data_IF_261674732813
#
_entry.id   IF_261674732813
#
_cell.length_a   1.000
_cell.length_b   1.000
_cell.length_c   1.000
_cell.angle_alpha   90.00
_cell.angle_beta   90.00
_cell.angle_gamma   90.00
#
_symmetry.space_group_name_H-M   'P 1'
#
loop_
_entity.id
_entity.type
_entity.pdbx_description
1 polymer ?
#
# COMPACT_ATOMS: atom_id res chain seq x y z
N UNK A 1 51.79 30.67 -16.01
CA UNK A 1 52.84 30.64 -15.86
C UNK A 1 53.12 30.02 -14.64
N UNK A 2 53.02 28.94 -13.90
CA UNK A 2 53.57 29.09 -12.65
C UNK A 2 53.45 27.24 -12.51
N UNK A 3 54.47 26.30 -12.89
CA UNK A 3 54.97 25.24 -12.64
C UNK A 3 55.22 24.88 -11.03
N UNK A 4 54.44 23.28 -10.43
CA UNK A 4 54.56 23.22 -9.15
C UNK A 4 54.86 21.37 -9.66
N UNK A 5 56.13 21.50 -8.99
CA UNK A 5 57.20 20.02 -8.94
C UNK A 5 57.09 19.16 -8.04
N UNK A 6 56.81 18.01 -8.64
CA UNK A 6 56.69 16.65 -7.82
C UNK A 6 57.75 16.38 -6.41
N UNK A 7 57.75 16.26 -5.36
CA UNK A 7 58.94 15.26 -4.50
C UNK A 7 58.49 13.72 -3.85
N UNK A 8 59.28 13.37 -4.73
CA UNK A 8 58.97 11.59 -4.64
C UNK A 8 59.80 11.48 -2.87
N UNK A 9 59.60 10.30 -1.98
CA UNK A 9 60.22 10.54 -1.28
C UNK A 9 60.41 8.60 -1.33
N UNK A 10 61.36 8.25 -0.92
CA UNK A 10 61.79 6.81 -1.30
C UNK A 10 61.70 5.50 0.20
N UNK A 11 61.51 4.27 -0.65
CA UNK A 11 61.73 3.50 1.04
C UNK A 11 62.91 3.42 1.37
N UNK A 12 62.81 2.70 2.72
CA UNK A 12 63.35 2.06 3.44
C UNK A 12 62.95 0.67 3.86
N UNK A 13 63.65 -0.47 3.76
CA UNK A 13 63.51 -2.08 3.88
C UNK A 13 64.41 -2.00 4.92
N UNK A 14 63.52 -2.70 6.66
CA UNK A 14 64.51 -3.75 7.21
C UNK A 14 63.98 -5.04 6.80
N UNK A 15 64.80 -5.68 6.84
CA UNK A 15 64.82 -7.04 7.06
C UNK A 15 65.00 -7.91 8.79
N UNK A 16 63.97 -8.28 9.54
CA UNK A 16 64.48 -9.21 10.24
C UNK A 16 63.18 -10.38 10.28
N UNK A 17 64.08 -11.72 10.02
CA UNK A 17 63.27 -12.98 10.00
C UNK A 17 62.78 -13.89 11.34
N UNK A 18 62.17 -14.71 10.79
CA UNK A 18 61.00 -15.58 11.71
C UNK A 18 61.40 -16.34 13.02
N UNK A 19 59.82 -16.47 13.61
CA UNK A 19 59.78 -17.27 14.73
C UNK A 19 58.30 -18.00 14.29
N UNK A 20 58.31 -19.07 13.89
CA UNK A 20 57.12 -20.17 14.13
C UNK A 20 56.53 -19.98 15.40
N UNK A 21 55.12 -19.97 15.89
CA UNK A 21 54.39 -20.73 15.90
C UNK A 21 53.08 -20.92 15.90
N UNK A 22 53.20 -22.43 15.22
CA UNK A 22 51.82 -23.06 15.05
C UNK A 22 50.95 -23.08 16.30
N UNK A 23 49.37 -22.12 16.03
CA UNK A 23 48.09 -22.67 16.71
C UNK A 23 47.59 -22.46 15.78
N UNK A 24 46.52 -24.25 15.56
CA UNK A 24 45.23 -24.10 14.57
C UNK A 24 44.45 -23.57 15.70
N UNK A 25 43.38 -22.67 15.39
CA UNK A 25 42.04 -21.89 15.92
C UNK A 25 41.34 -22.05 14.30
N UNK A 26 40.53 -22.74 13.78
CA UNK A 26 39.64 -22.55 12.93
C UNK A 26 38.32 -22.37 13.76
N UNK A 27 38.21 -20.82 14.11
CA UNK A 27 36.67 -20.36 13.80
C UNK A 27 35.85 -20.21 12.75
N UNK A 28 35.14 -21.66 13.27
CA UNK A 28 33.86 -22.00 12.55
C UNK A 28 32.90 -20.78 12.91
N UNK A 29 32.47 -20.25 11.78
CA UNK A 29 31.77 -19.30 11.87
C UNK A 29 30.37 -20.08 11.53
N UNK A 30 29.15 -19.60 12.50
CA UNK A 30 27.74 -20.45 12.63
C UNK A 30 27.30 -20.16 11.38
N UNK A 31 27.03 -21.50 10.77
CA UNK A 31 26.03 -21.99 9.88
C UNK A 31 24.64 -21.86 10.47
N UNK A 32 24.11 -20.39 9.68
CA UNK A 32 22.81 -20.35 9.60
C UNK A 32 22.02 -21.56 8.70
N UNK A 33 21.33 -22.34 9.71
CA UNK A 33 20.46 -23.59 9.11
C UNK A 33 19.40 -22.76 8.82
N UNK A 34 19.38 -22.72 7.56
CA UNK A 34 18.29 -22.39 7.19
C UNK A 34 16.84 -23.09 7.35
N UNK A 35 16.20 -23.12 8.49
CA UNK A 35 14.93 -24.19 8.73
C UNK A 35 14.28 -24.17 7.24
N UNK A 36 14.79 -25.45 7.05
CA UNK A 36 13.42 -26.03 5.94
C UNK A 36 12.54 -26.48 6.08
N UNK A 37 11.52 -25.29 6.68
CA UNK A 37 10.04 -26.07 6.98
C UNK A 37 9.42 -26.63 5.36
N UNK A 38 9.68 -28.02 5.84
CA UNK A 38 8.77 -29.06 4.58
C UNK A 38 7.43 -28.44 5.38
N UNK A 39 6.43 -28.38 3.73
CA UNK A 39 4.74 -28.32 4.31
C UNK A 39 4.40 -29.38 4.87
N UNK A 40 4.45 -29.41 6.60
CA UNK A 40 3.53 -30.81 6.87
C UNK A 40 2.16 -31.04 6.20
N UNK A 41 1.65 -31.82 5.88
CA UNK A 41 -0.03 -32.15 5.38
C UNK A 41 -0.79 -31.85 6.61
N UNK A 42 -1.94 -31.57 6.29
CA UNK A 42 -2.53 -31.61 7.47
C UNK A 42 -2.74 -32.88 8.61
N UNK A 43 -2.48 -33.43 9.21
CA UNK A 43 -2.68 -34.57 9.71
C UNK A 43 -4.60 -34.53 10.13
N UNK A 44 -5.24 -35.34 9.99
CA UNK A 44 -6.43 -35.30 10.29
C UNK A 44 -6.88 -35.58 11.76
N UNK A 45 -6.58 -34.67 12.59
CA UNK A 45 -7.04 -34.33 13.99
C UNK A 45 -7.85 -33.28 13.65
N UNK A 46 -8.54 -33.49 14.96
CA UNK A 46 -9.82 -32.35 14.92
C UNK A 46 -9.27 -31.14 15.18
N UNK A 47 -9.88 -30.10 14.29
CA UNK A 47 -9.36 -28.59 14.72
C UNK A 47 -9.45 -27.99 15.65
N UNK A 48 -8.88 -27.93 16.68
CA UNK A 48 -9.54 -27.06 18.10
C UNK A 48 -8.84 -25.58 18.07
N UNK A 49 -10.04 -24.75 18.32
CA UNK A 49 -9.46 -23.23 18.61
C UNK A 49 -8.06 -22.96 19.68
N UNK A 50 -7.56 -23.84 20.41
CA UNK A 50 -6.16 -23.89 21.30
C UNK A 50 -4.91 -23.62 20.26
N UNK A 51 -5.18 -24.77 19.42
CA UNK A 51 -4.26 -24.88 18.40
C UNK A 51 -4.55 -24.26 17.47
N UNK A 52 -5.39 -23.28 17.00
CA UNK A 52 -5.73 -22.29 15.82
C UNK A 52 -4.66 -20.82 16.34
N UNK A 53 -4.93 -20.68 17.34
CA UNK A 53 -4.33 -19.70 18.59
C UNK A 53 -2.67 -20.15 18.92
N UNK A 54 -2.63 -20.80 19.23
CA UNK A 54 -1.00 -21.83 19.02
C UNK A 54 -0.11 -21.38 17.98
N UNK A 55 -0.86 -21.69 16.82
CA UNK A 55 -0.63 -21.62 15.28
C UNK A 55 -0.36 -20.05 15.21
N UNK A 56 -1.12 -19.23 15.20
CA UNK A 56 -1.30 -17.73 15.03
C UNK A 56 -0.39 -17.39 16.12
N UNK A 57 0.05 -17.29 17.07
CA UNK A 57 1.30 -16.73 17.67
C UNK A 57 2.41 -17.62 17.35
N UNK A 58 2.67 -18.63 17.21
CA UNK A 58 3.87 -19.11 16.45
C UNK A 58 4.16 -17.89 15.20
N UNK A 59 3.47 -17.88 14.13
CA UNK A 59 3.17 -17.42 12.81
C UNK A 59 3.65 -15.89 13.12
N UNK A 60 3.23 -15.09 14.32
CA UNK A 60 3.48 -13.83 14.54
C UNK A 60 1.98 -12.82 14.15
N UNK A 61 0.64 -13.89 13.89
CA UNK A 61 -0.40 -13.17 12.99
C UNK A 61 -1.30 -13.19 14.92
N UNK A 62 -1.24 -11.47 15.08
CA UNK A 62 -1.92 -11.18 16.19
C UNK A 62 -3.03 -10.04 15.94
N UNK A 63 -3.43 -9.59 16.80
CA UNK A 63 -4.72 -8.83 16.92
C UNK A 63 -4.26 -7.27 15.92
N UNK A 64 -5.03 -6.35 16.12
CA UNK A 64 -5.02 -5.22 15.56
C UNK A 64 -4.27 -4.28 17.07
N UNK A 65 -3.17 -3.58 17.56
CA UNK A 65 -2.96 -2.60 18.04
C UNK A 65 -4.57 -1.74 18.33
N UNK A 66 -4.49 -1.13 20.03
CA UNK A 66 -5.95 -0.16 19.93
C UNK A 66 -5.65 1.19 18.83
N UNK A 67 -7.32 1.34 18.59
CA UNK A 67 -6.93 2.40 17.15
C UNK A 67 -6.66 4.04 17.78
N UNK A 68 -5.57 4.60 17.72
CA UNK A 68 -5.65 6.08 17.63
C UNK A 68 -6.55 7.15 18.00
N UNK A 69 -6.60 8.08 19.36
CA UNK A 69 -7.59 8.68 19.50
C UNK A 69 -7.67 9.44 18.73
N UNK A 70 -8.70 10.22 17.86
CA UNK A 70 -9.01 11.12 16.72
C UNK A 70 -9.55 12.10 17.45
N UNK A 71 -9.52 13.09 17.51
CA UNK A 71 -10.61 14.71 17.52
C UNK A 71 -11.73 14.79 16.32
N UNK A 72 -12.99 14.75 17.38
CA UNK A 72 -14.17 14.64 15.74
C UNK A 72 -14.22 15.25 15.26
N UNK A 73 -13.58 16.85 15.78
CA UNK A 73 -13.60 18.02 14.47
C UNK A 73 -12.50 17.84 13.62
N UNK A 74 -10.96 16.98 14.02
CA UNK A 74 -10.17 16.68 12.95
C UNK A 74 -10.75 15.89 12.08
N UNK A 75 -11.69 15.11 12.29
CA UNK A 75 -12.07 13.71 11.56
C UNK A 75 -13.41 14.42 10.81
N UNK A 76 -14.09 15.33 11.12
CA UNK A 76 -14.94 15.61 10.05
C UNK A 76 -14.42 16.82 8.80
N UNK A 77 -13.33 17.56 9.41
CA UNK A 77 -12.55 18.30 8.34
C UNK A 77 -11.78 17.06 7.27
N UNK A 78 -11.36 16.01 7.90
CA UNK A 78 -10.68 15.14 6.76
C UNK A 78 -11.63 14.76 6.31
N UNK A 79 -13.09 14.07 6.49
CA UNK A 79 -13.93 13.71 5.56
C UNK A 79 -14.53 14.97 4.38
N UNK A 80 -15.03 15.88 5.15
CA UNK A 80 -15.02 17.07 4.06
C UNK A 80 -14.39 17.68 3.05
N UNK A 81 -12.43 17.30 3.38
CA UNK A 81 -11.56 16.98 2.37
C UNK A 81 -11.63 15.75 1.41
N UNK A 82 -11.62 14.59 1.73
CA UNK A 82 -11.09 13.23 1.23
C UNK A 82 -12.45 13.64 0.13
N UNK A 83 -13.58 13.87 0.27
CA UNK A 83 -14.97 13.78 -0.45
C UNK A 83 -14.83 15.48 -1.76
N UNK A 84 -14.18 16.07 -1.51
CA UNK A 84 -14.36 17.51 -1.66
C UNK A 84 -13.42 17.62 -3.31
N UNK A 85 -14.02 17.83 -4.54
CA UNK A 85 -12.85 17.99 -5.72
C UNK A 85 -12.24 18.74 -5.78
N UNK A 86 -12.19 20.42 -4.77
CA UNK A 86 -11.57 21.32 -4.64
C UNK A 86 -9.83 21.49 -4.29
N UNK A 87 -9.69 19.77 -4.00
CA UNK A 87 -8.30 19.61 -4.27
C UNK A 87 -7.40 18.72 -5.11
N UNK A 88 -8.12 18.78 -6.02
CA UNK A 88 -7.73 18.41 -7.68
C UNK A 88 -7.32 19.29 -8.67
N UNK A 89 -6.67 19.40 -9.67
CA UNK A 89 -6.72 20.79 -10.27
C UNK A 89 -7.53 21.59 -11.16
N UNK A 90 -8.39 20.87 -11.74
CA UNK A 90 -9.40 21.04 -12.90
C UNK A 90 -10.36 20.58 -11.69
N UNK A 91 -10.49 20.44 -10.35
CA UNK A 91 -12.11 20.46 -9.43
C UNK A 91 -12.76 19.33 -10.09
N UNK A 92 -12.49 18.20 -10.40
CA UNK A 92 -13.62 17.19 -11.26
C UNK A 92 -12.79 15.61 -10.76
N UNK A 93 -12.17 15.74 -9.33
CA UNK A 93 -11.84 14.25 -9.30
C UNK A 93 -11.64 14.74 -7.80
N UNK A 94 -11.98 13.79 -6.74
CA UNK A 94 -11.25 13.81 -4.76
C UNK A 94 -10.81 12.47 -4.74
N UNK A 95 -10.34 12.63 -3.33
CA UNK A 95 -10.37 11.24 -3.24
C UNK A 95 -10.88 9.69 -3.43
N UNK A 96 -12.12 9.97 -3.16
CA UNK A 96 -13.17 9.35 -2.86
C UNK A 96 -14.04 8.94 -4.23
N UNK A 97 -13.12 9.49 -5.41
CA UNK A 97 -13.68 9.21 -6.95
C UNK A 97 -12.61 7.83 -7.48
N UNK A 98 -11.61 7.37 -6.58
CA UNK A 98 -11.21 6.23 -6.65
C UNK A 98 -11.01 5.17 -5.09
N UNK A 99 -11.71 5.92 -4.62
CA UNK A 99 -11.39 5.76 -2.90
C UNK A 99 -13.23 5.42 -2.73
N UNK A 100 -13.73 4.59 -3.89
CA UNK A 100 -15.37 4.95 -3.16
C UNK A 100 -15.84 3.76 -2.33
N UNK A 101 -16.54 4.50 -1.23
CA UNK A 101 -17.42 3.83 -0.41
C UNK A 101 -18.45 2.50 -0.64
N UNK A 102 -18.87 2.52 -2.19
CA UNK A 102 -19.19 1.47 -1.98
C UNK A 102 -18.57 0.17 -2.93
N UNK A 103 -17.37 0.99 -3.37
CA UNK A 103 -15.81 -0.19 -3.78
C UNK A 103 -15.62 -0.89 -2.85
N UNK A 104 -15.89 -0.85 -1.02
CA UNK A 104 -15.04 -0.93 0.15
C UNK A 104 -13.30 0.10 -0.07
N UNK A 105 -13.64 1.17 -0.38
CA UNK A 105 -12.29 1.99 -0.68
C UNK A 105 -11.54 1.66 -2.05
N UNK A 106 -12.15 1.25 -3.00
CA UNK A 106 -11.36 1.01 -4.08
C UNK A 106 -12.11 1.80 -4.95
N UNK A 107 -12.35 1.56 -6.66
CA UNK A 107 -13.25 2.03 -7.35
C UNK A 107 -13.83 0.57 -8.35
N UNK A 108 -13.20 -0.44 -8.30
CA UNK A 108 -13.33 -2.10 -8.67
C UNK A 108 -13.34 -1.87 -10.10
N UNK A 109 -12.18 -1.34 -10.58
CA UNK A 109 -11.65 -1.33 -11.93
C UNK A 109 -9.93 -1.66 -11.39
N UNK A 110 -9.29 -2.28 -12.90
CA UNK A 110 -8.25 -2.97 -12.91
C UNK A 110 -6.95 -1.54 -12.26
N UNK A 111 -7.47 -0.32 -13.23
CA UNK A 111 -6.47 0.88 -13.47
C UNK A 111 -7.47 1.72 -13.36
N UNK A 112 -7.59 2.75 -12.36
CA UNK A 112 -8.13 3.80 -12.15
C UNK A 112 -7.86 4.81 -13.02
N UNK A 113 -9.17 5.88 -13.56
CA UNK A 113 -9.18 6.90 -14.41
C UNK A 113 -8.96 8.02 -13.66
N UNK A 114 -7.70 8.90 -13.81
CA UNK A 114 -7.85 9.89 -13.05
C UNK A 114 -8.15 11.31 -13.92
N UNK A 115 -7.76 12.17 -13.59
CA UNK A 115 -7.33 13.02 -14.46
C UNK A 115 -8.61 13.13 -15.90
N UNK A 116 -9.37 13.82 -15.97
CA UNK A 116 -10.32 13.95 -16.95
C UNK A 116 -11.48 13.07 -17.41
N UNK A 117 -11.07 11.71 -16.35
CA UNK A 117 -12.50 10.90 -16.42
C UNK A 117 -13.71 11.32 -15.86
N UNK A 118 -14.82 10.57 -16.80
CA UNK A 118 -16.24 10.76 -16.39
C UNK A 118 -17.08 9.60 -16.03
N UNK A 119 -17.76 9.69 -14.46
CA UNK A 119 -18.65 8.85 -13.80
C UNK A 119 -17.83 8.06 -13.14
N UNK A 120 -17.98 7.48 -12.26
CA UNK A 120 -17.35 6.75 -10.65
C UNK A 120 -17.39 5.04 -10.86
N UNK A 121 -16.37 4.67 -10.16
CA UNK A 121 -16.45 3.17 -10.10
C UNK A 121 -15.97 2.33 -11.22
N UNK A 122 -16.92 1.26 -11.99
CA UNK A 122 -16.50 0.84 -13.11
C UNK A 122 -17.29 1.10 -14.12
N UNK A 123 -17.83 2.02 -14.10
CA UNK A 123 -18.96 3.00 -14.80
C UNK A 123 -17.99 3.95 -15.08
N UNK A 124 -16.77 3.89 -14.80
CA UNK A 124 -16.37 5.07 -14.95
C UNK A 124 -15.43 5.30 -16.70
N UNK A 125 -15.17 6.02 -17.39
CA UNK A 125 -14.69 6.19 -18.80
C UNK A 125 -13.71 7.49 -18.84
N UNK A 126 -13.10 7.07 -19.94
CA UNK A 126 -11.86 8.04 -20.18
C UNK A 126 -12.14 8.85 -21.53
N UNK A 127 -13.30 10.01 -21.84
CA UNK A 127 -12.72 10.49 -23.02
C UNK A 127 -11.57 11.34 -23.38
N UNK A 128 -11.12 11.91 -22.16
CA UNK A 128 -10.17 12.70 -21.99
C UNK A 128 -9.41 12.05 -20.94
N UNK A 129 -9.69 11.49 -20.18
CA UNK A 129 -8.72 11.06 -18.61
C UNK A 129 -7.36 10.17 -19.12
N UNK A 130 -7.03 9.53 -18.27
CA UNK A 130 -5.73 9.37 -17.90
C UNK A 130 -5.53 7.97 -16.75
N UNK A 131 -5.03 7.23 -17.21
CA UNK A 131 -5.16 6.00 -16.22
C UNK A 131 -3.56 6.53 -15.34
N UNK A 132 -4.05 5.66 -14.15
CA UNK A 132 -3.72 5.55 -12.55
C UNK A 132 -2.33 4.48 -12.97
N UNK A 133 -1.37 4.40 -12.91
CA UNK A 133 0.09 2.72 -13.46
C UNK A 133 -0.86 1.84 -12.67
N UNK A 134 -1.54 1.77 -11.19
CA UNK A 134 -1.70 1.04 -10.43
C UNK A 134 -3.18 0.48 -10.07
N UNK A 135 -3.06 -0.31 -9.42
CA UNK A 135 -4.98 -0.03 -8.85
C UNK A 135 -5.08 0.79 -7.37
N UNK A 136 -6.10 1.30 -7.22
CA UNK A 136 -6.60 2.03 -6.06
C UNK A 136 -6.41 1.07 -5.08
N UNK A 137 -5.44 1.43 -3.72
CA UNK A 137 -5.36 -0.16 -2.98
C UNK A 137 -6.58 0.81 -1.66
N UNK A 138 -7.07 0.03 -1.08
CA UNK A 138 -8.42 -0.13 -0.27
C UNK A 138 -7.83 0.48 1.04
N UNK A 139 -8.52 1.61 1.72
CA UNK A 139 -7.97 2.52 2.86
C UNK A 139 -8.13 1.39 4.14
N UNK A 140 -8.74 0.40 4.47
CA UNK A 140 -8.55 -0.38 5.74
C UNK A 140 -7.62 -0.35 6.36
N UNK A 141 -7.70 -0.01 7.60
CA UNK A 141 -6.74 0.11 8.48
C UNK A 141 -5.49 0.54 8.50
N UNK A 142 -5.05 1.62 7.34
CA UNK A 142 -4.20 2.11 6.81
C UNK A 142 -3.01 2.70 7.70
N UNK A 143 -3.52 3.26 9.08
CA UNK A 143 -3.20 3.91 9.99
C UNK A 143 -1.72 2.69 10.84
N UNK A 144 -2.23 1.56 10.82
CA UNK A 144 -1.36 0.40 11.28
C UNK A 144 -0.30 0.10 10.34
N UNK A 145 -0.28 0.53 9.52
CA UNK A 145 1.05 0.02 8.61
C UNK A 145 2.46 0.98 8.39
N UNK A 146 3.16 0.22 8.27
CA UNK A 146 4.62 1.48 8.31
C UNK A 146 4.89 1.67 6.74
N UNK A 147 4.39 0.81 5.51
CA UNK A 147 4.55 1.36 4.30
C UNK A 147 3.07 1.77 3.52
N UNK A 148 3.17 2.62 2.75
CA UNK A 148 1.55 2.98 2.36
C UNK A 148 2.31 3.39 0.84
N UNK A 149 1.26 3.31 -0.27
CA UNK A 149 1.46 2.70 -1.99
C UNK A 149 1.96 1.56 -2.36
N UNK A 150 1.77 0.85 -3.06
CA UNK A 150 2.47 -0.65 -3.40
C UNK A 150 3.65 -0.26 -3.60
N UNK A 151 4.41 1.01 -3.87
CA UNK A 151 6.00 0.69 -3.67
C UNK A 151 6.38 1.00 -2.39
N UNK A 152 5.82 0.97 -1.51
CA UNK A 152 5.95 1.81 0.28
C UNK A 152 6.66 3.40 0.18
N UNK A 153 6.56 4.11 -1.04
CA UNK A 153 7.43 5.43 -0.84
C UNK A 153 6.52 6.11 0.45
N UNK A 154 5.88 5.93 1.15
CA UNK A 154 5.42 6.97 1.94
C UNK A 154 5.73 5.85 3.42
N UNK A 155 6.74 6.31 3.92
CA UNK A 155 7.56 4.74 4.88
C UNK A 155 7.77 5.73 6.77
N UNK A 156 7.61 4.32 7.54
CA UNK A 156 8.42 4.72 8.40
C UNK A 156 9.48 3.98 8.60
N UNK A 157 10.34 4.10 8.41
CA UNK A 157 12.15 3.54 8.83
C UNK A 157 12.06 2.96 9.44
N UNK A 158 13.42 1.75 9.41
CA UNK A 158 13.74 1.30 10.18
C UNK A 158 14.14 2.11 11.79
N UNK A 159 14.25 3.61 11.64
CA UNK A 159 14.90 4.23 12.19
C UNK A 159 14.12 4.76 13.07
N UNK A 160 12.59 4.55 12.93
CA UNK A 160 11.34 5.29 13.04
C UNK A 160 11.20 6.73 12.68
N UNK A 161 11.95 7.13 11.61
CA UNK A 161 12.30 8.34 10.41
C UNK A 161 10.58 8.14 9.41
N UNK A 162 9.51 9.13 9.42
CA UNK A 162 8.36 8.97 8.37
C UNK A 162 9.49 9.49 7.32
N UNK A 163 8.98 8.60 6.02
CA UNK A 163 10.00 8.81 5.02
C UNK A 163 8.99 9.08 3.60
N UNK A 164 9.39 10.18 3.15
CA UNK A 164 7.97 10.40 1.60
C UNK A 164 9.02 11.11 0.27
N UNK A 165 8.58 10.73 -0.99
CA UNK A 165 9.41 11.42 -2.01
C UNK A 165 9.22 12.66 -2.09
N UNK A 166 8.85 13.67 -0.97
CA UNK A 166 9.09 14.89 -0.91
C UNK A 166 10.46 15.52 -0.33
N UNK A 167 10.77 14.04 0.01
CA UNK A 167 12.42 14.60 1.16
C UNK A 167 12.33 15.84 2.18
N UNK A 168 13.45 17.24 1.77
CA UNK A 168 12.98 18.37 2.55
C UNK A 168 11.92 19.10 2.17
N UNK A 169 11.11 19.01 1.29
CA UNK A 169 10.20 19.97 0.94
C UNK A 169 9.35 19.70 2.25
N UNK A 170 9.11 18.11 2.68
CA UNK A 170 8.33 17.75 3.80
C UNK A 170 8.73 18.86 4.94
N UNK A 171 8.92 19.49 5.38
CA UNK A 171 9.51 19.96 6.59
C UNK A 171 9.24 19.85 8.13
N UNK A 172 9.98 20.20 8.34
CA UNK A 172 10.10 19.69 10.15
C UNK A 172 8.89 20.01 11.44
N UNK A 173 8.19 21.41 10.49
CA UNK A 173 6.96 22.07 11.39
C UNK A 173 6.14 21.27 10.32
N UNK A 174 5.83 20.96 9.46
CA UNK A 174 4.59 19.35 8.52
C UNK A 174 4.86 18.10 8.93
N UNK A 175 6.17 17.78 9.52
CA UNK A 175 6.21 16.33 10.09
C UNK A 175 5.37 16.12 11.65
N UNK A 176 5.90 17.69 12.44
CA UNK A 176 4.88 17.65 13.30
C UNK A 176 3.50 17.38 13.54
N UNK A 177 2.81 17.95 12.57
CA UNK A 177 1.37 18.05 12.05
C UNK A 177 0.84 16.76 11.94
N UNK A 178 1.88 15.13 11.84
CA UNK A 178 1.34 14.24 11.20
C UNK A 178 1.30 13.59 12.26
N UNK A 179 0.22 12.93 12.98
CA UNK A 179 -0.27 12.47 14.36
C UNK A 179 -0.35 11.28 14.20
N UNK A 180 -0.39 10.59 12.72
CA UNK A 180 -0.89 9.30 12.29
C UNK A 180 0.05 8.81 11.46
N UNK A 181 1.31 9.13 11.46
CA UNK A 181 2.38 8.53 10.48
C UNK A 181 2.47 8.92 9.26
N UNK A 182 2.35 7.44 8.42
CA UNK A 182 2.17 7.23 7.07
C UNK A 182 0.60 7.92 6.85
N UNK A 183 -0.22 7.48 7.14
CA UNK A 183 -1.31 7.64 6.97
C UNK A 183 -1.89 9.31 6.82
N UNK A 184 -1.09 10.06 7.98
CA UNK A 184 -1.26 11.65 7.28
C UNK A 184 -0.34 12.01 6.93
N UNK A 185 0.55 11.49 6.21
CA UNK A 185 1.14 11.81 4.80
C UNK A 185 1.03 11.53 3.69
N UNK A 186 0.10 10.32 3.65
CA UNK A 186 -0.72 9.86 2.72
C UNK A 186 -1.57 10.85 1.24
N UNK A 187 -1.73 11.46 1.91
CA UNK A 187 -2.78 12.53 0.95
C UNK A 187 -1.87 13.45 0.32
N UNK A 188 -0.85 14.12 1.09
CA UNK A 188 0.29 14.64 0.17
C UNK A 188 0.43 14.91 -1.04
N UNK A 189 0.14 13.12 -1.53
CA UNK A 189 0.87 13.18 -2.62
C UNK A 189 0.35 12.93 -3.55
N UNK A 190 -1.57 12.47 -3.58
CA UNK A 190 -2.43 12.30 -4.91
C UNK A 190 -2.28 13.50 -5.72
N UNK A 191 -2.55 15.06 -4.84
CA UNK A 191 -2.84 16.09 -5.01
C UNK A 191 -1.55 16.60 -5.86
N UNK A 192 -0.22 16.13 -5.67
CA UNK A 192 0.60 16.56 -6.49
C UNK A 192 1.13 15.53 -8.00
N UNK A 193 0.59 14.48 -7.97
CA UNK A 193 -0.06 13.76 -9.09
C UNK A 193 -0.60 14.39 -10.37
N UNK A 194 -0.05 14.46 -11.56
CA UNK A 194 -0.11 14.99 -12.78
C UNK A 194 -1.71 14.06 -13.42
N UNK A 195 -1.34 12.64 -12.85
CA UNK A 195 -2.41 11.49 -13.98
C UNK A 195 -3.08 11.67 -12.97
N UNK A 196 -3.10 11.35 -11.35
CA UNK A 196 -4.49 11.42 -10.37
C UNK A 196 -5.50 12.54 -10.04
N UNK A 197 -4.20 13.46 -9.49
CA UNK A 197 -5.31 14.85 -9.29
C UNK A 197 -4.73 16.33 -9.74
N UNK A 198 -3.94 16.46 -10.26
CA UNK A 198 -3.23 17.86 -10.89
C UNK A 198 -3.77 18.21 -12.23
N UNK A 199 -3.75 16.95 -13.15
CA UNK A 199 -3.75 17.46 -14.29
C UNK A 199 -2.38 18.24 -15.11
N UNK A 200 -2.47 18.04 -16.51
CA UNK A 200 -1.35 18.42 -17.57
C UNK A 200 -1.40 20.35 -17.67
N UNK A 201 -2.79 20.87 -17.35
CA UNK A 201 -2.78 22.25 -18.04
C UNK A 201 -4.71 22.15 -17.26
N UNK A 202 -4.94 23.38 -17.73
CA UNK A 202 -6.20 24.37 -17.26
C UNK A 202 -6.68 24.51 -15.81
N UNK A 203 -5.46 24.45 -15.34
CA UNK A 203 -5.53 25.44 -13.88
C UNK A 203 -3.82 25.64 -12.95
N UNK A 204 -4.54 26.50 -12.35
CA UNK A 204 -3.10 27.28 -11.60
C UNK A 204 -2.19 26.43 -11.09
N UNK A 205 -2.39 24.97 -10.69
CA UNK A 205 -1.34 23.95 -10.31
C UNK A 205 -0.96 23.43 -11.11
N UNK A 206 -1.65 23.10 -12.50
CA UNK A 206 -0.24 22.44 -13.48
C UNK A 206 0.27 23.29 -13.74
N UNK A 207 0.37 24.55 -13.51
CA UNK A 207 1.37 25.35 -14.22
C UNK A 207 2.45 25.58 -13.16
N UNK A 208 2.33 24.64 -11.64
CA UNK A 208 3.46 24.76 -11.11
C UNK A 208 4.44 24.16 -11.44
N UNK A 209 5.92 23.88 -11.40
CA UNK A 209 6.99 23.06 -12.06
C UNK A 209 6.20 21.38 -10.90
N UNK A 210 6.35 20.36 -11.25
CA UNK A 210 6.63 18.99 -10.74
C UNK A 210 7.59 18.58 -9.58
N UNK A 211 8.69 19.43 -9.82
CA UNK A 211 9.75 19.36 -8.58
C UNK A 211 9.29 20.41 -7.51
N UNK A 212 8.23 21.03 -7.69
CA UNK A 212 7.86 22.31 -6.36
C UNK A 212 6.73 21.75 -5.62
N UNK A 213 6.62 20.55 -4.85
CA UNK A 213 5.52 19.59 -4.51
C UNK A 213 5.01 21.14 -3.33
N UNK A 214 5.57 21.68 -2.57
CA UNK A 214 6.13 23.17 -1.66
C UNK A 214 4.59 24.49 -2.03
N UNK A 215 4.87 24.60 -3.38
CA UNK A 215 4.43 25.79 -4.17
C UNK A 215 2.84 24.94 -4.51
N UNK A 216 2.76 23.74 -5.25
CA UNK A 216 2.03 23.03 -5.69
C UNK A 216 0.69 23.38 -4.29
N UNK A 217 0.78 22.43 -2.85
CA UNK A 217 0.49 22.43 -1.74
C UNK A 217 -0.21 23.49 -1.00
N UNK A 218 1.10 24.87 -0.93
CA UNK A 218 0.42 26.51 -1.18
C UNK A 218 -0.64 27.05 -1.83
N UNK A 219 -0.56 26.59 -3.37
CA UNK A 219 -1.65 26.52 -4.02
C UNK A 219 -3.22 26.06 -3.86
N UNK A 220 -2.62 24.93 -3.34
CA UNK A 220 -4.47 24.21 -2.64
C UNK A 220 -4.69 24.92 -1.68
N UNK A 221 -3.79 25.15 -1.13
CA UNK A 221 -3.97 25.93 0.46
C UNK A 221 -4.95 27.07 0.44
N UNK A 222 -4.57 28.13 -0.72
CA UNK A 222 -4.82 29.45 -0.98
C UNK A 222 -6.50 29.00 -1.39
N UNK A 223 -6.28 27.80 -2.38
CA UNK A 223 -7.79 27.88 -2.84
C UNK A 223 -8.78 27.43 -1.94
N UNK A 224 -8.49 26.45 -0.80
CA UNK A 224 -9.32 26.24 0.53
C UNK A 224 -9.29 27.32 1.26
N UNK A 225 -8.57 28.34 1.57
CA UNK A 225 -8.90 29.43 2.41
C UNK A 225 -9.69 30.47 1.65
N UNK A 226 -10.17 30.37 0.66
CA UNK A 226 -10.93 31.65 0.22
C UNK A 226 -12.56 31.15 0.45
N UNK A 227 -12.55 29.66 1.11
CA UNK A 227 -13.62 28.75 1.76
C UNK A 227 -14.23 29.45 3.19
N UNK A 228 -14.83 30.10 3.75
CA UNK A 228 -15.50 30.26 5.04
C UNK A 228 -15.58 29.27 6.09
N UNK A 229 -16.27 28.58 5.45
CA UNK A 229 -16.34 27.22 6.28
C UNK A 229 -15.21 26.25 6.12
N UNK A 230 -14.36 26.36 5.46
CA UNK A 230 -13.54 25.80 5.60
C UNK A 230 -12.32 26.19 6.90
N UNK A 231 -12.52 27.45 6.61
CA UNK A 231 -11.37 28.22 7.88
C UNK A 231 -12.38 28.03 8.80
N UNK A 232 -12.92 27.89 9.55
CA UNK A 232 -13.66 27.24 10.40
C UNK A 232 -13.29 26.02 10.46
N UNK A 233 -13.72 25.27 9.57
CA UNK A 233 -13.48 23.73 10.19
C UNK A 233 -11.57 23.73 10.62
N UNK A 234 -11.18 24.26 9.78
CA UNK A 234 -9.87 23.77 10.25
C UNK A 234 -8.77 24.64 11.60
N UNK A 235 -9.68 26.16 12.00
CA UNK A 235 -9.56 26.75 13.35
C UNK A 235 -10.38 25.91 14.50
N UNK A 236 -11.35 24.61 13.95
CA UNK A 236 -11.94 24.45 15.33
C UNK A 236 -11.55 22.65 15.03
N UNK A 237 -10.32 21.93 14.33
CA UNK A 237 -10.17 20.92 14.22
C UNK A 237 -8.06 20.98 14.71
N UNK A 238 -7.78 22.65 14.59
CA UNK A 238 -6.73 23.19 15.32
C UNK A 238 -6.77 24.16 16.37
N UNK A 239 -6.88 23.74 17.50
CA UNK A 239 -7.30 25.26 18.22
C UNK A 239 -5.90 25.91 18.89
N UNK A 240 -6.20 27.20 18.93
CA UNK A 240 -5.25 28.39 18.95
C UNK A 240 -4.48 28.37 17.89
N UNK A 241 -4.77 27.77 16.33
CA UNK A 241 -3.80 28.02 15.13
C UNK A 241 -4.78 28.92 14.15
N UNK A 242 -4.50 29.79 14.26
CA UNK A 242 -4.93 30.47 12.77
C UNK A 242 -4.95 30.47 11.60
N UNK A 243 -6.18 29.82 10.52
CA UNK A 243 -5.87 28.86 8.95
C UNK A 243 -4.77 29.76 8.41
N UNK A 244 -4.10 31.07 8.14
CA UNK A 244 -3.08 31.59 7.53
C UNK A 244 -1.50 30.85 7.75
N UNK A 245 -1.59 30.32 9.09
CA UNK A 245 -0.35 29.68 9.50
C UNK A 245 -0.43 28.19 9.34
N UNK A 246 -1.49 27.51 8.87
CA UNK A 246 -1.75 26.03 8.76
C UNK A 246 -1.13 25.79 7.25
N UNK A 247 -0.58 24.83 6.79
CA UNK A 247 -0.16 24.03 5.09
C UNK A 247 -0.54 23.24 4.97
N UNK A 248 -0.30 22.38 4.00
CA UNK A 248 -1.67 21.92 3.43
C UNK A 248 -1.22 19.80 4.40
N UNK A 249 -0.40 20.08 4.96
CA UNK A 249 0.25 18.79 5.88
C UNK A 249 -1.08 18.55 7.07
N UNK A 250 -1.30 19.98 7.46
CA UNK A 250 -2.90 20.09 8.43
C UNK A 250 -4.01 19.55 7.50
N UNK A 251 -4.20 19.65 5.97
CA UNK A 251 -5.33 19.46 5.80
C UNK A 251 -4.84 17.26 5.24
N UNK A 252 -3.76 16.86 5.06
CA UNK A 252 -3.35 15.68 4.82
C UNK A 252 -3.64 14.78 6.49
N UNK A 253 -3.40 15.23 7.28
CA UNK A 253 -3.23 15.11 8.79
C UNK A 253 -4.83 14.63 8.80
N UNK A 254 -5.66 15.53 8.87
CA UNK A 254 -7.21 15.85 8.91
C UNK A 254 -7.94 13.94 8.52
N UNK A 255 -6.97 14.02 6.70
CA UNK A 255 -7.43 13.52 5.82
C UNK A 255 -7.24 11.71 6.77
N UNK A 256 -6.28 12.27 7.06
CA UNK A 256 -5.58 10.95 7.90
C UNK A 256 -6.49 10.60 9.17
N UNK A 257 -6.91 11.54 9.67
CA UNK A 257 -8.15 11.37 11.20
C UNK A 257 -9.23 10.52 10.13
N UNK A 258 -9.54 11.37 9.52
CA UNK A 258 -11.15 10.77 8.59
C UNK A 258 -10.46 8.92 8.57
N UNK A 259 -9.47 8.81 7.88
CA UNK A 259 -8.77 6.92 7.58
C UNK A 259 -9.67 6.40 9.14
N UNK A 260 -8.11 6.78 10.02
CA UNK A 260 -8.21 6.24 11.21
C UNK A 260 -9.73 6.27 11.63
N UNK A 261 -10.52 7.06 12.06
CA UNK A 261 -12.18 7.51 13.11
C UNK A 261 -12.93 6.55 12.20
N UNK A 262 -12.95 6.62 11.18
CA UNK A 262 -14.13 6.05 9.93
C UNK A 262 -13.57 5.01 9.08
N UNK A 263 -12.44 4.44 8.78
CA UNK A 263 -12.07 3.08 7.82
C UNK A 263 -10.82 2.26 9.02
N UNK A 264 -11.33 2.18 10.28
CA UNK A 264 -11.11 1.20 11.32
C UNK A 264 -11.71 0.25 11.71
N UNK A 265 -11.53 -0.90 10.40
CA UNK A 265 -12.53 -2.19 10.68
C UNK A 265 -11.70 -3.54 11.36
N UNK A 266 -11.89 -3.47 12.91
CA UNK A 266 -11.34 -4.91 13.53
C UNK A 266 -12.70 -5.16 15.05
N UNK A 267 -13.32 -5.37 13.79
CA UNK A 267 -14.14 -6.13 14.60
C UNK A 267 -14.64 -7.94 13.85
N UNK A 268 -13.65 -8.25 13.21
CA UNK A 268 -14.01 -9.44 12.57
C UNK A 268 -14.24 -10.60 13.32
N UNK A 269 -14.47 -11.83 12.97
CA UNK A 269 -14.69 -13.16 13.06
C UNK A 269 -13.60 -13.78 14.16
N UNK A 270 -12.34 -13.17 13.49
CA UNK A 270 -10.87 -13.02 13.82
C UNK A 270 -10.58 -12.73 14.69
N UNK A 271 -11.24 -11.14 14.71
CA UNK A 271 -10.65 -10.64 16.37
C UNK A 271 -11.39 -11.04 17.79
N UNK A 272 -12.35 -11.11 17.19
CA UNK A 272 -13.61 -12.18 18.61
C UNK A 272 -12.59 -13.13 18.73
N UNK A 273 -12.05 -14.04 17.73
CA UNK A 273 -11.56 -15.26 17.97
C UNK A 273 -10.29 -14.94 18.98
N UNK A 274 -9.31 -14.55 18.20
CA UNK A 274 -8.11 -13.61 18.74
C UNK A 274 -8.40 -13.09 20.39
N UNK A 275 -9.36 -12.94 20.58
CA UNK A 275 -9.87 -12.39 22.01
C UNK A 275 -10.53 -13.57 23.21
N UNK A 276 -10.55 -14.80 22.61
CA UNK A 276 -10.77 -16.12 23.27
C UNK A 276 -11.92 -16.44 23.01
N UNK A 277 -12.95 -15.82 22.09
CA UNK A 277 -14.01 -16.27 21.64
C UNK A 277 -14.23 -17.39 21.00
N UNK A 278 -14.16 -18.68 21.17
CA UNK A 278 -13.99 -20.26 21.00
C UNK A 278 -14.94 -20.00 19.68
N UNK A 279 -16.13 -19.91 19.63
CA UNK A 279 -17.23 -19.64 19.27
C UNK A 279 -17.10 -18.50 17.85
N UNK A 280 -16.41 -17.83 17.57
CA UNK A 280 -16.30 -16.93 16.89
C UNK A 280 -16.04 -17.44 15.07
N UNK A 281 -15.41 -18.34 15.19
CA UNK A 281 -15.19 -18.55 14.23
C UNK A 281 -16.60 -19.94 13.42
N UNK A 282 -16.47 -20.41 12.56
CA UNK A 282 -17.07 -21.76 11.68
C UNK A 282 -16.32 -22.54 12.02
N UNK A 283 -16.58 -23.72 12.04
CA UNK A 283 -15.61 -25.12 11.86
C UNK A 283 -15.11 -25.08 10.35
N UNK A 284 -15.65 -24.38 9.55
CA UNK A 284 -14.94 -24.14 8.18
C UNK A 284 -13.77 -23.54 8.45
N UNK A 285 -14.08 -22.20 8.71
CA UNK A 285 -13.33 -20.86 8.91
C UNK A 285 -12.35 -21.48 9.79
N UNK A 286 -12.15 -22.42 10.84
CA UNK A 286 -11.54 -22.84 11.91
C UNK A 286 -10.41 -23.44 10.80
N UNK A 287 -11.00 -24.46 10.22
CA UNK A 287 -10.16 -25.38 9.49
C UNK A 287 -9.04 -24.60 8.26
N UNK A 288 -9.91 -23.68 7.58
CA UNK A 288 -9.78 -22.82 6.72
C UNK A 288 -8.40 -21.61 7.81
N UNK A 289 -8.43 -21.44 8.84
CA UNK A 289 -7.36 -20.78 9.59
C UNK A 289 -5.89 -21.76 9.94
N UNK A 290 -6.65 -22.79 10.41
CA UNK A 290 -5.20 -23.84 10.47
C UNK A 290 -4.76 -24.19 8.91
N UNK A 291 -5.28 -24.40 7.60
CA UNK A 291 -4.68 -24.22 6.47
C UNK A 291 -3.66 -22.91 6.03
N UNK A 292 -4.30 -21.73 6.62
CA UNK A 292 -3.45 -20.56 6.54
C UNK A 292 -2.34 -20.49 6.93
N UNK A 293 -2.39 -20.88 8.43
CA UNK A 293 -0.99 -20.67 9.35
C UNK A 293 -0.22 -21.80 8.96
N UNK A 294 -0.49 -23.11 8.31
CA UNK A 294 0.43 -24.16 8.35
C UNK A 294 0.77 -23.90 6.98
N UNK A 295 0.30 -23.64 5.81
CA UNK A 295 0.93 -23.50 4.27
C UNK A 295 1.91 -22.03 4.67
N UNK A 296 2.34 -21.64 3.47
CA UNK A 296 3.42 -20.44 3.34
C UNK A 296 2.18 -19.59 3.32
N UNK A 297 1.21 -19.22 3.15
CA UNK A 297 0.53 -17.78 3.18
C UNK A 297 0.91 -16.92 4.23
N UNK A 298 0.95 -17.65 5.68
CA UNK A 298 1.49 -16.73 6.51
C UNK A 298 2.81 -16.10 7.06
N UNK A 299 3.64 -16.96 5.96
CA UNK A 299 5.09 -16.26 6.06
C UNK A 299 5.17 -14.48 5.73
N UNK A 300 4.34 -14.38 4.11
CA UNK A 300 4.31 -12.87 3.98
C UNK A 300 2.94 -12.20 4.99
N UNK A 301 1.83 -13.00 4.91
CA UNK A 301 0.83 -12.44 5.09
C UNK A 301 0.82 -12.75 6.97
N UNK A 302 1.53 -12.40 7.79
CA UNK A 302 1.04 -11.93 9.28
C UNK A 302 1.59 -10.44 9.86
N UNK A 303 1.60 -10.54 11.73
CA UNK A 303 1.70 -9.61 11.82
C UNK A 303 0.00 -9.37 12.30
N UNK A 304 -0.42 -7.90 12.68
CA UNK A 304 -1.65 -7.22 12.95
C UNK A 304 -2.54 -6.85 11.94
N UNK A 305 -1.68 -6.66 10.87
CA UNK A 305 -2.69 -6.75 9.11
C UNK A 305 -2.73 -7.52 8.28
N UNK A 306 -1.83 -8.69 8.75
CA UNK A 306 -1.52 -9.40 7.62
C UNK A 306 -0.69 -9.42 6.77
N UNK A 307 0.51 -8.73 6.63
CA UNK A 307 1.28 -8.24 6.20
C UNK A 307 2.57 -8.07 6.81
N UNK A 308 3.63 -8.50 6.33
CA UNK A 308 4.99 -8.79 6.84
C UNK A 308 5.53 -7.24 6.42
N UNK A 309 5.08 -6.11 5.94
CA UNK A 309 5.67 -5.23 5.36
C UNK A 309 6.83 -5.38 4.87
N UNK A 310 6.89 -6.38 4.17
CA UNK A 310 8.25 -6.42 2.87
C UNK A 310 7.68 -6.35 1.90
N UNK A 311 8.52 -6.10 0.29
CA UNK A 311 8.02 -6.62 -1.22
C UNK A 311 8.82 -7.34 -1.41
N UNK A 312 7.64 -7.98 -2.02
CA UNK A 312 7.69 -9.14 -3.15
C UNK A 312 7.50 -8.95 -4.51
N UNK A 313 7.98 -10.27 -5.38
CA UNK A 313 7.66 -10.22 -6.89
C UNK A 313 6.65 -11.56 -6.88
N UNK A 314 5.07 -11.44 -6.60
CA UNK A 314 4.28 -12.54 -6.78
C UNK A 314 4.00 -12.89 -8.21
N UNK A 315 4.64 -12.33 -9.36
CA UNK A 315 4.99 -13.13 -10.88
C UNK A 315 2.92 -12.20 -11.16
N UNK A 316 2.89 -10.98 -11.11
CA UNK A 316 1.68 -10.59 -11.66
C UNK A 316 2.06 -9.90 -12.74
N UNK A 317 1.42 -9.92 -13.95
CA UNK A 317 1.22 -9.44 -15.47
C UNK A 317 1.48 -8.02 -15.23
N UNK A 318 2.03 -7.11 -16.32
CA UNK A 318 1.90 -5.64 -16.02
C UNK A 318 1.02 -4.90 -17.88
N UNK A 319 0.61 -4.49 -17.57
CA UNK A 319 -0.40 -3.72 -18.64
C UNK A 319 -0.56 -1.91 -18.27
N UNK A 320 -1.24 -1.51 -19.29
CA UNK A 320 -1.50 0.40 -18.82
C UNK A 320 -0.41 0.92 -19.33
N UNK A 321 -0.63 2.62 -18.66
CA UNK A 321 0.42 2.97 -18.82
C UNK A 321 1.96 2.88 -18.17
N UNK A 322 1.91 1.94 -16.70
CA UNK A 322 3.04 1.61 -16.39
C UNK A 322 3.72 3.10 -15.39
N UNK A 323 5.10 3.19 -15.32
CA UNK A 323 5.63 3.84 -14.35
C UNK A 323 6.88 4.53 -14.73
N UNK A 324 6.93 4.57 -16.16
CA UNK A 324 8.38 5.23 -17.72
C UNK A 324 9.40 4.41 -17.21
N UNK A 325 9.70 3.06 -16.72
CA UNK A 325 10.61 1.97 -16.67
C UNK A 325 10.62 1.36 -17.96
N UNK A 326 11.81 0.50 -18.18
CA UNK A 326 12.24 -0.13 -18.87
C UNK A 326 12.49 0.48 -20.47
N UNK A 327 12.56 -0.63 -21.78
CA UNK A 327 12.58 -0.08 -22.89
C UNK A 327 11.57 0.52 -23.81
N UNK A 328 10.37 0.31 -23.24
CA UNK A 328 8.71 0.50 -23.38
C UNK A 328 8.58 1.42 -22.84
N UNK A 329 9.16 2.33 -21.86
CA UNK A 329 8.83 3.17 -20.81
C UNK A 329 7.43 2.78 -20.38
N UNK A 330 6.92 1.50 -20.35
CA UNK A 330 5.70 1.56 -19.50
C UNK A 330 5.50 0.31 -18.45
N UNK A 331 6.74 -0.46 -18.11
CA UNK A 331 7.13 -1.03 -16.94
C UNK A 331 6.85 -0.48 -15.81
N UNK A 332 6.66 -1.08 -14.95
CA UNK A 332 6.82 -0.75 -13.75
C UNK A 332 7.60 -1.36 -12.57
N UNK A 333 8.43 -1.09 -12.51
CA UNK A 333 9.26 -1.55 -11.34
C UNK A 333 9.47 -1.43 -9.70
N UNK A 334 8.31 -1.35 -9.66
CA UNK A 334 8.03 -1.17 -8.22
C UNK A 334 8.45 -0.74 -6.90
N UNK A 335 9.34 -1.44 -6.31
CA UNK A 335 9.87 -0.93 -5.54
C UNK A 335 11.47 -0.05 -5.63
N UNK A 336 11.65 -0.42 -6.75
CA UNK A 336 13.19 -0.38 -7.15
C UNK A 336 13.02 1.32 -7.47
N UNK A 337 11.54 1.91 -8.05
CA UNK A 337 11.55 3.49 -8.56
C UNK A 337 12.07 4.15 -7.37
N UNK A 338 12.42 3.63 -6.07
CA UNK A 338 12.27 4.41 -4.80
C UNK A 338 14.15 4.04 -4.06
N UNK A 339 14.06 2.51 -3.93
CA UNK A 339 15.38 2.48 -3.50
C UNK A 339 16.59 2.63 -4.43
N UNK A 340 16.32 2.24 -5.68
CA UNK A 340 17.16 2.63 -7.04
C UNK A 340 17.98 1.37 -6.94
N UNK A 341 17.86 0.44 -6.29
CA UNK A 341 18.27 -1.38 -6.02
C UNK A 341 17.72 -2.37 -6.85
N UNK A 342 18.43 -2.31 -7.82
CA UNK A 342 18.12 -3.55 -9.29
C UNK A 342 17.48 -4.88 -8.33
N UNK A 343 17.79 -5.40 -7.17
CA UNK A 343 17.36 -6.01 -6.13
C UNK A 343 15.57 -6.18 -5.70
N UNK A 344 15.48 -5.11 -5.78
CA UNK A 344 13.74 -4.20 -5.58
C UNK A 344 12.86 -4.30 -6.55
N UNK A 345 13.58 -5.12 -8.27
CA UNK A 345 12.64 -4.59 -9.62
C UNK A 345 11.15 -5.74 -9.09
N UNK A 346 10.64 -5.22 -9.53
CA UNK A 346 9.36 -5.82 -9.68
C UNK A 346 8.40 -6.04 -8.25
N UNK A 347 9.21 -5.64 -7.16
CA UNK A 347 8.69 -5.98 -5.51
C UNK A 347 7.46 -4.94 -5.55
N UNK A 348 6.22 -5.38 -5.43
CA UNK A 348 5.49 -4.56 -4.53
C UNK A 348 5.12 -4.85 -3.21
N UNK A 349 4.84 -3.87 -2.29
CA UNK A 349 4.34 -4.78 -1.00
C UNK A 349 3.53 -5.68 -0.65
N UNK A 350 3.65 -6.45 0.18
CA UNK A 350 2.95 -7.43 0.95
C UNK A 350 1.35 -6.62 1.45
N UNK A 351 0.26 -6.90 0.45
CA UNK A 351 -1.33 -6.68 0.63
C UNK A 351 -1.95 -6.94 2.24
N UNK A 352 -2.22 -6.12 2.94
CA UNK A 352 -3.07 -6.20 4.18
C UNK A 352 -4.51 -7.60 3.79
N UNK A 353 -4.57 -8.97 4.54
CA UNK A 353 -5.80 -9.44 4.48
C UNK A 353 -6.89 -9.27 5.20
N UNK A 354 -6.62 -8.36 6.15
CA UNK A 354 -8.63 -7.02 6.61
C UNK A 354 -9.14 -6.91 5.51
N UNK A 355 -10.61 -7.53 5.92
CA UNK A 355 -11.69 -7.37 4.80
C UNK A 355 -11.29 -7.45 3.04
N UNK A 356 -10.61 -8.24 3.40
CA UNK A 356 -9.64 -8.81 1.83
C UNK A 356 -10.90 -9.01 0.74
N UNK A 357 -11.84 -10.18 1.18
CA UNK A 357 -13.01 -10.17 0.13
C UNK A 357 -13.90 -9.05 -0.48
N UNK A 358 -13.47 -7.85 -0.02
CA UNK A 358 -14.66 -6.75 -0.59
C UNK A 358 -13.85 -5.77 -1.11
N UNK A 359 -12.75 -6.17 -1.66
CA UNK A 359 -11.73 -5.15 -2.61
C UNK A 359 -10.87 -5.34 -3.67
N UNK A 360 -11.57 -6.04 -4.59
CA UNK A 360 -11.45 -6.58 -5.71
C UNK A 360 -11.30 -5.63 -6.43
N UNK A 361 -10.38 -5.53 -8.10
CA UNK A 361 -9.84 -6.41 -8.23
C UNK A 361 -8.14 -6.31 -7.53
N UNK A 362 -7.88 -7.43 -7.87
CA UNK A 362 -6.21 -7.96 -6.62
C UNK A 362 -5.61 -7.66 -7.73
N UNK A 363 -4.36 -7.62 -7.41
CA UNK A 363 -2.89 -6.97 -7.70
C UNK A 363 -2.56 -6.03 -7.55
N UNK A 364 -0.89 -5.30 -7.36
CA UNK A 364 -0.62 -4.26 -7.74
C UNK A 364 -1.40 -3.09 -9.14
N UNK A 365 -1.41 -4.17 -9.64
CA UNK A 365 -2.80 -3.61 -11.31
C UNK A 365 -4.14 -3.87 -11.25
N UNK A 366 -4.18 -4.84 -10.29
CA UNK A 366 -5.54 -5.36 -10.20
C UNK A 366 -5.63 -6.08 -11.53
N UNK A 367 -5.08 -6.98 -11.75
CA UNK A 367 -5.35 -7.67 -12.96
C UNK A 367 -5.91 -9.07 -12.84
N UNK A 368 -6.25 -9.02 -11.32
CA UNK A 368 -7.08 -10.24 -11.07
C UNK A 368 -8.54 -10.39 -10.51
N UNK A 369 -9.62 -10.83 -11.19
CA UNK A 369 -11.03 -10.01 -10.74
C UNK A 369 -11.32 -10.68 -9.68
N UNK A 370 -11.04 -11.54 -8.90
CA UNK A 370 -11.70 -12.70 -7.50
C UNK A 370 -10.57 -12.72 -6.96
N UNK A 371 -11.04 -12.75 -5.89
CA UNK A 371 -9.77 -13.60 -4.50
C UNK A 371 -9.43 -14.83 -4.33
N UNK A 372 -10.57 -15.67 -5.16
CA UNK A 372 -10.16 -17.24 -5.53
C UNK A 372 -9.47 -17.53 -6.49
N UNK A 373 -9.62 -16.76 -7.36
CA UNK A 373 -8.73 -16.47 -8.92
C UNK A 373 -7.19 -16.47 -8.65
N UNK A 374 -7.58 -15.21 -7.55
CA UNK A 374 -5.63 -14.77 -6.51
C UNK A 374 -5.11 -15.69 -5.82
N UNK A 375 -5.72 -16.37 -5.11
CA UNK A 375 -5.22 -17.49 -4.41
C UNK A 375 -4.85 -18.49 -4.71
N UNK A 376 -5.86 -18.90 -6.37
CA UNK A 376 -5.29 -19.73 -7.11
C UNK A 376 -3.97 -19.91 -7.98
N UNK A 377 -3.73 -18.24 -8.48
CA UNK A 377 -2.54 -17.49 -8.78
C UNK A 377 -1.05 -18.24 -7.63
N UNK A 378 -1.36 -18.22 -6.84
CA UNK A 378 0.03 -18.24 -5.99
C UNK A 378 0.24 -19.96 -6.02
N UNK A 379 -0.66 -21.17 -6.59
CA UNK A 379 -0.38 -22.70 -6.98
C UNK A 379 0.45 -23.03 -8.04
N UNK A 380 0.60 -21.84 -9.26
CA UNK A 380 1.43 -21.84 -10.47
C UNK A 380 1.28 -20.64 -11.01
N UNK A 381 2.04 -19.81 -10.18
CA UNK A 381 1.79 -18.27 -10.63
C UNK A 381 2.77 -17.90 -11.86
N UNK A 382 3.63 -19.05 -12.36
CA UNK A 382 4.54 -18.77 -13.76
C UNK A 382 3.96 -18.96 -14.95
N UNK A 383 2.95 -19.84 -14.78
CA UNK A 383 2.20 -20.71 -15.66
C UNK A 383 1.00 -19.33 -15.71
N UNK A 384 0.49 -18.63 -14.56
CA UNK A 384 -0.67 -17.76 -14.60
C UNK A 384 -0.18 -17.01 -15.62
N UNK A 385 1.22 -16.23 -15.05
CA UNK A 385 1.47 -14.88 -16.06
C UNK A 385 1.90 -15.11 -16.99
N UNK A 386 2.29 -16.52 -17.55
CA UNK A 386 2.48 -16.50 -19.41
C UNK A 386 1.56 -17.00 -20.04
N UNK A 387 0.51 -17.57 -19.59
CA UNK A 387 -0.23 -17.84 -19.63
C UNK A 387 -1.85 -16.92 -19.84
N UNK A 388 -1.75 -15.26 -19.29
CA UNK A 388 -2.18 -14.70 -18.99
C UNK A 388 -3.39 -13.87 -19.72
N UNK A 389 -4.74 -14.09 -19.78
CA UNK A 389 -5.95 -13.78 -21.00
C UNK A 389 -6.09 -12.43 -20.95
N UNK A 390 -5.71 -11.69 -21.83
CA UNK A 390 -6.01 -10.30 -21.53
C UNK A 390 -7.94 -9.75 -21.31
N UNK A 391 -8.59 -10.87 -22.03
CA UNK A 391 -10.45 -10.56 -21.62
C UNK A 391 -10.47 -10.65 -20.11
N UNK A 392 -9.60 -10.78 -19.13
CA UNK A 392 -9.94 -10.64 -17.72
C UNK A 392 -10.23 -9.02 -17.31
N UNK A 393 -9.32 -8.05 -18.18
CA UNK A 393 -9.10 -6.81 -18.09
C UNK A 393 -10.00 -5.98 -18.16
N UNK A 394 -10.43 -4.96 -17.86
CA UNK A 394 -11.29 -4.01 -18.14
C UNK A 394 -11.23 -3.41 -19.52
N UNK A 395 -12.17 -3.25 -20.92
CA UNK A 395 -12.23 -3.55 -21.97
C UNK A 395 -11.35 -2.55 -22.49
N UNK A 396 -11.16 -1.80 -21.87
CA UNK A 396 -10.22 -0.20 -22.54
C UNK A 396 -8.18 -0.58 -21.79
N UNK A 397 -8.56 -1.71 -21.47
CA UNK A 397 -6.93 -1.80 -21.06
C UNK A 397 -6.52 -3.71 -21.78
N UNK A 398 -7.46 -4.05 -22.60
CA UNK A 398 -6.76 -5.32 -22.27
C UNK A 398 -6.04 -5.70 -23.64
N UNK A 399 -5.66 -4.66 -24.55
CA UNK A 399 -4.68 -3.81 -25.54
C UNK A 399 -3.25 -3.62 -24.94
N UNK A 400 -3.09 -3.46 -23.78
CA UNK A 400 -2.17 -2.83 -23.34
C UNK A 400 -1.25 -3.72 -22.44
N UNK A 401 -1.25 -5.03 -22.52
CA UNK A 401 -0.38 -6.49 -21.96
C UNK A 401 1.07 -5.86 -22.44
N UNK A 402 2.30 -6.03 -21.58
CA UNK A 402 3.40 -5.70 -21.38
C UNK A 402 4.34 -7.04 -21.73
N UNK A 403 4.97 -7.07 -22.76
CA UNK A 403 5.77 -8.46 -23.07
C UNK A 403 6.63 -8.91 -21.96
N UNK A 404 6.75 -8.09 -20.76
CA UNK A 404 8.03 -8.71 -19.68
C UNK A 404 7.88 -9.47 -19.09
N UNK A 405 7.24 -10.36 -19.07
CA UNK A 405 6.91 -11.79 -18.36
C UNK A 405 8.04 -12.88 -17.98
N UNK A 406 9.28 -12.66 -18.84
CA UNK A 406 10.47 -13.00 -18.86
C UNK A 406 11.52 -12.41 -17.63
N UNK A 407 11.30 -11.15 -17.72
CA UNK A 407 11.82 -10.25 -16.38
C UNK A 407 11.29 -10.39 -15.60
N UNK A 408 9.79 -10.70 -15.09
CA UNK A 408 9.06 -10.83 -14.03
C UNK A 408 9.77 -11.76 -13.38
N UNK A 409 9.31 -12.84 -13.74
CA UNK A 409 9.78 -14.38 -13.60
C UNK A 409 11.60 -14.42 -13.55
N UNK A 410 12.61 -13.28 -13.70
CA UNK A 410 13.31 -13.84 -13.09
C UNK A 410 14.07 -13.30 -11.87
N UNK A 411 12.76 -12.08 -11.53
CA UNK A 411 13.04 -11.37 -10.01
C UNK A 411 12.21 -11.91 -8.87
N UNK A 412 11.34 -13.19 -9.87
CA UNK A 412 10.24 -13.95 -8.96
C UNK A 412 10.66 -14.22 -7.29
N UNK A 413 9.91 -14.17 -6.43
CA UNK A 413 10.15 -14.58 -4.85
C UNK A 413 10.44 -16.19 -5.11
N UNK A 414 11.23 -16.62 -4.21
CA UNK A 414 11.70 -17.87 -4.43
C UNK A 414 10.57 -18.88 -3.55
N UNK A 415 9.83 -17.38 -2.30
CA UNK A 415 8.95 -18.34 -1.27
C UNK A 415 7.84 -19.22 -2.06
N UNK A 416 7.66 -18.73 -3.32
CA UNK A 416 6.34 -19.27 -4.08
C UNK A 416 6.47 -20.53 -4.47
N UNK A 417 7.98 -20.97 -4.87
CA UNK A 417 8.09 -22.02 -5.13
C UNK A 417 7.68 -23.58 -4.50
N UNK A 418 6.95 -24.18 -5.41
CA UNK A 418 6.64 -25.64 -4.09
C UNK A 418 5.64 -25.38 -3.89
N UNK A 419 4.45 -23.94 -4.02
CA UNK A 419 3.14 -23.43 -3.37
C UNK A 419 2.50 -24.39 -4.39
N UNK A 420 1.51 -25.49 -3.54
CA UNK A 420 0.34 -26.19 -4.33
C UNK A 420 -0.90 -26.16 -3.60
N UNK A 421 -2.01 -26.11 -4.39
CA UNK A 421 -3.32 -25.60 -3.79
C UNK A 421 -4.28 -26.38 -4.70
N UNK A 422 -4.65 -27.23 -3.91
CA UNK A 422 -6.19 -27.83 -4.29
C UNK A 422 -7.47 -27.41 -4.18
N UNK A 423 -8.56 -27.54 -5.57
CA UNK A 423 -9.66 -27.47 -4.95
C UNK A 423 -10.42 -26.61 -3.53
N UNK A 424 -9.83 -27.95 -3.01
CA UNK A 424 -10.45 -28.12 -1.07
C UNK A 424 -9.40 -27.13 -0.27
N UNK A 425 -8.12 -27.00 -0.49
CA UNK A 425 -7.69 -25.86 0.00
C UNK A 425 -8.00 -24.26 -0.40
N UNK A 426 -8.19 -24.25 -1.58
CA UNK A 426 -8.63 -23.04 -2.03
C UNK A 426 -10.06 -22.73 -1.11
N UNK A 427 -10.84 -23.20 -1.26
CA UNK A 427 -11.87 -23.18 -0.30
C UNK A 427 -12.02 -23.25 0.77
N UNK A 428 -10.76 -23.65 1.43
CA UNK A 428 -10.69 -23.52 3.00
C UNK A 428 -10.31 -21.89 3.55
N UNK A 429 -9.04 -22.13 2.24
CA UNK A 429 -8.65 -20.85 2.57
C UNK A 429 -9.86 -19.00 2.18
N UNK A 430 -10.40 -19.54 1.52
CA UNK A 430 -11.73 -18.46 1.21
C UNK A 430 -12.78 -18.33 2.36
N UNK A 431 -12.90 -19.79 2.82
CA UNK A 431 -13.57 -20.14 4.26
C UNK A 431 -12.90 -18.85 5.45
N UNK A 432 -11.88 -19.30 4.87
CA UNK A 432 -10.84 -17.87 6.35
C UNK A 432 -11.32 -16.53 5.88
N UNK A 433 -10.76 -16.34 4.50
CA UNK A 433 -10.66 -14.94 4.46
C UNK A 433 -12.14 -14.12 4.53
N UNK A 434 -12.95 -14.75 4.89
CA UNK A 434 -14.25 -14.13 5.19
C UNK A 434 -14.32 -14.29 6.19
N UNK A 435 -13.42 -14.93 7.18
CA UNK A 435 -13.10 -14.66 8.62
C UNK A 435 -12.63 -13.17 9.24
N UNK A 436 -11.73 -12.71 8.00
CA UNK A 436 -10.95 -11.35 8.30
C UNK A 436 -11.89 -10.11 7.86
N UNK A 437 -13.19 -10.38 7.45
CA UNK A 437 -14.09 -9.23 7.06
C UNK A 437 -15.09 -8.82 8.68
N UNK A 438 -14.84 -7.55 8.57
CA UNK A 438 -15.77 -7.13 9.25
C UNK A 438 -17.45 -6.76 8.99
N UNK A 439 -18.32 -7.05 9.58
CA UNK A 439 -19.56 -6.78 8.86
C UNK A 439 -19.87 -5.61 8.52
N UNK A 440 -19.36 -4.84 9.47
CA UNK A 440 -19.82 -2.88 9.16
C UNK A 440 -18.49 -2.51 8.00
N UNK A 441 -18.11 -3.22 7.27
CA UNK A 441 -16.91 -2.57 6.04
C UNK A 441 -17.91 -3.25 4.87
N UNK A 442 -19.37 -3.80 5.07
CA UNK A 442 -19.30 -4.62 4.01
C UNK A 442 -20.66 -3.51 3.47
N UNK A 443 -20.89 -2.09 4.04
CA UNK A 443 -21.93 -0.70 2.99
C UNK A 443 -21.24 0.45 4.07
N UNK A 444 -20.26 0.72 3.04
CA UNK A 444 -19.68 1.86 3.56
C UNK A 444 -20.39 3.28 3.30
N UNK A 445 -21.52 3.60 2.44
CA UNK A 445 -22.03 4.76 2.01
C UNK A 445 -22.55 5.43 2.56
N UNK A 446 -22.98 5.51 3.81
CA UNK A 446 -23.38 6.35 5.14
C UNK A 446 -21.87 6.90 5.57
N UNK A 447 -20.85 7.07 4.64
CA UNK A 447 -20.21 7.81 4.89
C UNK A 447 -19.56 8.61 3.43
N UNK A 448 -20.62 8.73 2.66
CA UNK A 448 -20.51 9.86 1.72
C UNK A 448 -21.28 10.82 2.49
N UNK A 449 -20.99 12.19 2.54
CA UNK A 449 -21.76 13.37 2.96
C UNK A 449 -22.54 14.04 2.05
N UNK A 450 -23.35 14.51 2.14
CA UNK A 450 -24.64 15.44 1.46
C UNK A 450 -23.89 16.45 0.49
N UNK A 451 -22.98 16.66 1.35
CA UNK A 451 -22.16 18.19 0.71
C UNK A 451 -21.06 18.53 0.77
N UNK A 452 -19.93 18.82 0.32
CA UNK A 452 -18.79 19.59 1.04
C UNK A 452 -18.97 21.31 0.56
N UNK A 453 -18.27 21.88 1.26
CA UNK A 453 -17.95 23.12 2.04
C UNK A 453 -17.73 23.97 0.25
N UNK A 454 -17.14 23.27 -0.47
CA UNK A 454 -16.45 23.87 -2.04
C UNK A 454 -17.91 24.21 -2.71
N UNK A 455 -18.91 23.44 -2.55
CA UNK A 455 -20.32 23.36 -2.83
C UNK A 455 -20.28 22.31 -4.12
N UNK A 456 -18.79 21.92 -4.54
CA UNK A 456 -18.48 20.82 -5.56
C UNK A 456 -19.64 19.63 -5.68
N UNK A 457 -19.85 19.16 -6.57
CA UNK A 457 -20.73 17.78 -6.47
C UNK A 457 -19.74 16.98 -5.97
N UNK A 458 -20.78 16.26 -5.01
CA UNK A 458 -20.23 14.64 -4.40
C UNK A 458 -20.31 13.63 -5.05
N UNK A 459 -18.99 12.93 -5.49
CA UNK A 459 -19.35 11.30 -6.16
C UNK A 459 -20.19 10.30 -5.26
N UNK A 460 -21.05 9.31 -5.68
CA UNK A 460 -21.46 8.77 -4.90
C UNK A 460 -21.53 7.29 -6.18
#
# INVERSE_FOLDING_TARGET
MRRITWKTCAAAAILVGPLMYCSDQTATAPSATASRHSPVPPVPGTVTPALVRQLAAERGVVALPPTPYVRPALARLGQALAFDKILSGNRDISCTTCHLPEFATGDGRSLSIGQGGVGVGPGRRMPSGIFIPRNAPPLFNVWAMRHLFWDGRVEITQHGHLSTPAGRQLTREMRRVMEFGPASALAMFPVTSRDEMRAYGGNELAAIPDSDNTAIWAGIMRRIGRIPEYRRMFEEAYPGQRFEHMTFAHASNAIGAFMVDKLTYANTPWDRFLAGRDNALTPKQLLGAQTFLTLKCSICHNGATFSDEKFHDVAMVQFGPGKGNGTSLHDDFGRMNITGLESDKYLFRTTPLRNVELTGPYGHDGAIGTLQAFIEHYSDSDQKLLAFDPMQLDPDLRNTLLPNSADILAQRDTLLQGVVLTPALVGQLMDYMSALTDARARDLRHLTPRRVPSGLPVDH
#
